data_IF_461247794239
#
_entry.id   IF_461247794239
#
_cell.length_a   1.000
_cell.length_b   1.000
_cell.length_c   1.000
_cell.angle_alpha   90.00
_cell.angle_beta   90.00
_cell.angle_gamma   90.00
#
_symmetry.space_group_name_H-M   'P 1'
#
loop_
_entity.id
_entity.type
_entity.pdbx_description
1 polymer ?
#
# COMPACT_ATOMS: atom_id res chain seq x y z
N UNK A 1 -0.50 17.22 -0.96
CA UNK A 1 0.07 16.38 0.22
C UNK A 1 0.61 15.35 -0.09
N UNK A 2 0.40 14.36 -0.85
CA UNK A 2 0.75 13.12 -1.25
C UNK A 2 2.00 12.92 -2.25
N UNK A 3 2.45 13.78 -3.12
CA UNK A 3 3.63 13.74 -3.95
C UNK A 3 4.50 12.76 -3.48
N UNK A 4 5.05 13.13 -1.63
CA UNK A 4 6.16 12.62 -1.70
C UNK A 4 6.02 11.11 -1.30
N UNK A 5 4.99 10.32 -0.96
CA UNK A 5 4.76 9.62 -0.81
C UNK A 5 4.34 8.91 -2.30
N UNK A 6 3.49 9.34 -2.91
CA UNK A 6 4.05 8.96 -4.54
C UNK A 6 5.50 8.30 -5.02
N UNK A 7 6.12 9.88 -4.85
CA UNK A 7 7.64 9.87 -4.75
C UNK A 7 8.30 8.14 -4.26
N UNK A 8 7.67 7.92 -2.77
CA UNK A 8 8.56 7.22 -2.22
C UNK A 8 7.80 5.50 -2.61
N UNK A 9 7.06 5.69 -3.16
CA UNK A 9 6.15 4.46 -3.84
C UNK A 9 6.55 3.65 -5.06
N UNK A 10 7.02 5.04 -5.73
CA UNK A 10 7.71 4.79 -7.27
C UNK A 10 8.70 4.16 -7.43
N UNK A 11 9.87 4.59 -6.52
CA UNK A 11 11.25 3.75 -6.26
C UNK A 11 11.10 2.44 -6.15
N UNK A 12 9.74 1.86 -5.83
CA UNK A 12 10.21 0.47 -5.27
C UNK A 12 8.93 -0.12 -6.24
N UNK A 13 8.46 0.38 -7.34
CA UNK A 13 7.07 0.26 -8.38
C UNK A 13 7.38 0.76 -9.28
N UNK A 14 8.47 -0.31 -10.32
CA UNK A 14 9.09 0.03 -11.80
C UNK A 14 8.34 -1.64 -12.81
N UNK A 15 8.37 -1.25 -13.81
CA UNK A 15 7.82 -2.44 -14.66
C UNK A 15 8.62 -3.54 -14.30
N UNK A 16 7.95 -4.56 -14.84
CA UNK A 16 6.34 -4.68 -14.93
C UNK A 16 5.59 -4.39 -13.70
N UNK A 17 6.05 -4.61 -12.57
CA UNK A 17 5.28 -3.56 -11.46
C UNK A 17 4.45 -2.13 -11.91
N UNK A 18 3.42 -1.89 -11.60
CA UNK A 18 3.00 -0.72 -11.80
C UNK A 18 2.18 -0.21 -10.69
N UNK A 19 2.00 1.29 -10.51
CA UNK A 19 0.90 2.21 -9.39
C UNK A 19 0.03 2.95 -9.99
N UNK A 20 -0.79 3.08 -9.39
CA UNK A 20 -1.82 4.18 -10.03
C UNK A 20 -2.46 4.87 -8.77
N UNK A 21 -3.15 6.01 -9.14
CA UNK A 21 -4.16 6.58 -7.88
C UNK A 21 -5.47 6.30 -8.52
N UNK A 22 -5.67 6.02 -7.35
CA UNK A 22 -7.41 5.05 -7.30
C UNK A 22 -8.26 6.27 -6.83
N UNK A 23 -7.65 7.35 -6.35
CA UNK A 23 -8.70 8.27 -6.14
C UNK A 23 -8.38 8.57 -4.49
N UNK A 24 -8.99 9.88 -4.32
CA UNK A 24 -8.45 10.50 -2.84
C UNK A 24 -7.24 10.04 -2.77
N UNK A 25 -6.88 9.45 -1.81
CA UNK A 25 -5.74 9.43 -0.83
C UNK A 25 -5.21 7.80 -1.43
N UNK A 26 -5.51 7.02 -1.80
CA UNK A 26 -5.74 5.41 -2.40
C UNK A 26 -4.66 5.32 -3.27
N UNK A 27 -3.95 4.64 -3.37
CA UNK A 27 -3.03 4.14 -4.33
C UNK A 27 -3.46 2.22 -4.78
N UNK A 28 -3.18 1.87 -5.75
CA UNK A 28 -3.25 0.50 -6.21
C UNK A 28 -1.90 0.31 -7.25
N UNK A 29 -1.77 -1.26 -6.73
CA UNK A 29 -0.17 -1.48 -7.08
C UNK A 29 -0.85 -2.84 -7.81
N UNK A 30 -0.23 -3.29 -8.56
CA UNK A 30 -0.49 -4.57 -9.62
C UNK A 30 1.18 -4.92 -9.82
N UNK A 31 1.25 -6.34 -9.45
CA UNK A 31 2.60 -6.66 -8.83
C UNK A 31 2.33 -8.39 -9.93
N UNK A 32 2.59 -8.23 -10.95
CA UNK A 32 2.77 -9.38 -11.97
C UNK A 32 3.25 -10.50 -11.24
N UNK A 33 3.04 -11.57 -11.23
CA UNK A 33 3.65 -12.46 -11.47
C UNK A 33 4.12 -12.82 -9.49
N UNK A 34 4.14 -11.69 -8.59
CA UNK A 34 4.83 -11.90 -7.31
C UNK A 34 3.69 -12.95 -6.79
N UNK A 35 4.51 -13.79 -5.91
CA UNK A 35 3.78 -14.13 -4.70
C UNK A 35 3.03 -13.29 -3.56
N UNK A 36 2.42 -13.80 -2.72
CA UNK A 36 1.69 -12.81 -1.37
C UNK A 36 2.64 -12.92 -1.18
N UNK A 37 3.95 -14.04 -0.53
CA UNK A 37 4.87 -13.44 0.36
C UNK A 37 5.67 -12.13 0.49
N UNK A 38 6.33 -12.19 -1.52
CA UNK A 38 7.17 -11.29 -1.90
C UNK A 38 6.64 -10.03 -1.87
N UNK A 39 4.84 -9.91 -2.45
CA UNK A 39 4.23 -8.83 -2.04
C UNK A 39 4.04 -8.14 -1.07
N UNK A 40 4.01 -9.13 -0.26
CA UNK A 40 3.76 -8.48 1.56
C UNK A 40 5.12 -7.69 1.60
N UNK A 41 6.17 -8.45 1.79
CA UNK A 41 7.69 -7.78 1.98
C UNK A 41 7.65 -6.63 0.95
N UNK A 42 7.02 -6.46 -0.13
CA UNK A 42 7.68 -4.98 -0.36
C UNK A 42 6.81 -4.20 -0.04
N UNK A 43 5.31 -4.18 0.21
CA UNK A 43 4.59 -3.22 0.68
C UNK A 43 5.15 -3.22 2.18
N UNK A 44 5.30 -4.28 2.81
CA UNK A 44 5.98 -3.87 3.80
C UNK A 44 7.11 -2.68 4.30
N UNK A 45 8.16 -2.75 3.11
CA UNK A 45 9.08 -2.07 2.87
C UNK A 45 8.33 -0.38 2.50
N UNK A 46 7.74 -0.51 1.50
CA UNK A 46 7.18 1.04 1.24
C UNK A 46 6.16 1.43 2.41
N UNK A 47 5.63 0.74 3.49
CA UNK A 47 5.08 1.41 4.52
C UNK A 47 6.00 2.01 5.17
N UNK A 48 7.11 1.24 6.06
CA UNK A 48 8.33 1.81 6.43
C UNK A 48 8.80 3.14 5.63
N UNK A 49 9.24 2.93 4.29
CA UNK A 49 9.93 4.30 3.69
C UNK A 49 9.14 5.26 4.02
N UNK A 50 7.63 5.48 3.69
CA UNK A 50 6.83 6.50 4.12
C UNK A 50 7.08 6.74 5.55
N UNK A 51 7.03 6.05 6.32
CA UNK A 51 6.92 6.39 7.59
C UNK A 51 8.17 7.05 8.23
N UNK A 52 9.31 6.56 7.79
CA UNK A 52 10.66 7.17 7.45
C UNK A 52 10.64 8.91 6.95
N UNK A 53 9.97 8.97 5.97
CA UNK A 53 10.06 9.76 4.67
C UNK A 53 9.23 11.14 5.58
N UNK A 54 8.00 10.40 6.02
CA UNK A 54 7.38 11.66 7.52
C UNK A 54 7.72 11.99 8.38
N UNK A 55 8.89 11.24 8.90
CA UNK A 55 9.48 11.58 10.28
C UNK A 55 10.42 12.73 9.41
N UNK A 56 10.84 12.58 8.53
CA UNK A 56 12.28 13.55 8.20
C UNK A 56 11.58 14.78 7.45
N UNK A 57 10.45 14.58 7.17
CA UNK A 57 9.55 16.02 6.70
C UNK A 57 8.97 16.71 8.01
N UNK A 58 8.46 16.12 9.10
CA UNK A 58 7.90 16.85 9.70
C UNK A 58 9.36 17.46 10.85
N UNK A 59 10.75 16.68 10.52
CA UNK A 59 11.64 17.46 11.26
C UNK A 59 12.13 19.25 10.65
N UNK A 60 11.57 18.97 9.06
CA UNK A 60 11.82 19.91 8.33
C UNK A 60 10.55 20.99 8.30
N UNK A 61 9.41 20.16 8.51
CA UNK A 61 8.38 21.64 8.64
C UNK A 61 7.40 21.01 9.79
N UNK A 62 7.42 21.69 10.60
CA UNK A 62 6.77 20.90 11.90
C UNK A 62 5.21 21.10 11.93
N UNK A 63 4.30 21.47 10.76
CA UNK A 63 2.99 21.89 10.46
C UNK A 63 2.97 20.37 10.00
N UNK A 64 3.54 19.57 9.70
CA UNK A 64 3.31 18.19 9.09
C UNK A 64 3.00 17.33 10.42
N UNK A 65 2.01 16.50 10.50
CA UNK A 65 1.94 15.28 11.47
C UNK A 65 2.36 14.21 10.93
N UNK A 66 2.88 13.02 11.63
CA UNK A 66 3.61 11.76 10.81
C UNK A 66 2.24 11.05 10.36
N UNK A 67 2.80 10.34 8.64
CA UNK A 67 2.01 9.85 8.03
C UNK A 67 2.30 8.95 7.80
N UNK A 68 1.28 7.85 8.12
CA UNK A 68 1.57 6.03 7.86
C UNK A 68 0.73 6.15 6.44
N UNK A 69 0.97 4.78 6.27
CA UNK A 69 -0.36 4.34 5.29
C UNK A 69 -0.57 2.44 5.59
N UNK A 70 -1.57 2.27 5.34
CA UNK A 70 -1.98 0.80 5.44
C UNK A 70 -2.37 0.09 4.13
N UNK A 71 -1.97 -0.95 4.48
CA UNK A 71 -2.22 -1.71 2.93
C UNK A 71 -2.92 -3.29 3.07
N UNK A 72 -3.60 -3.07 1.85
CA UNK A 72 -4.36 -4.26 1.97
C UNK A 72 -3.99 -5.05 0.50
N UNK A 73 -3.89 -6.32 0.83
CA UNK A 73 -3.42 -7.00 -0.36
C UNK A 73 -4.02 -8.35 -0.46
N UNK A 74 -4.44 -8.80 -1.96
CA UNK A 74 -5.51 -9.83 -2.68
C UNK A 74 -4.15 -10.46 -3.57
N UNK A 75 -4.20 -11.79 -3.85
CA UNK A 75 -4.02 -12.05 -4.70
C UNK A 75 -5.47 -12.54 -6.25
N UNK A 76 -4.87 -12.48 -7.67
CA UNK A 76 -5.41 -12.97 -8.31
C UNK A 76 -6.04 -14.22 -8.62
N UNK A 77 -7.35 -15.11 -8.45
CA UNK A 77 -7.61 -15.76 -8.44
C UNK A 77 -8.40 -16.53 -10.03
N UNK A 78 -7.91 -17.63 -10.60
CA UNK A 78 -8.74 -18.28 -11.66
C UNK A 78 -10.36 -17.29 -11.68
N UNK A 79 -10.79 -16.75 -12.74
CA UNK A 79 -12.42 -16.43 -11.83
C UNK A 79 -12.06 -15.28 -12.17
N UNK A 80 -11.79 -14.61 -11.42
CA UNK A 80 -11.89 -13.90 -10.61
C UNK A 80 -11.91 -11.88 -11.78
N UNK A 81 -12.80 -10.94 -11.87
CA UNK A 81 -13.07 -10.02 -12.30
C UNK A 81 -12.07 -8.72 -11.70
N UNK A 82 -11.97 -7.65 -12.30
CA UNK A 82 -11.25 -6.63 -11.46
C UNK A 82 -11.68 -6.26 -10.31
N UNK A 83 -12.94 -6.39 -10.09
CA UNK A 83 -13.82 -6.17 -8.94
C UNK A 83 -13.83 -6.91 -7.77
N UNK A 84 -13.61 -8.40 -7.97
CA UNK A 84 -13.35 -9.28 -7.13
C UNK A 84 -12.14 -9.17 -6.46
N UNK A 85 -11.05 -9.10 -7.31
CA UNK A 85 -9.92 -8.76 -6.71
C UNK A 85 -9.76 -7.87 -5.96
N UNK A 86 -10.24 -6.25 -6.66
CA UNK A 86 -10.49 -5.13 -5.65
C UNK A 86 -10.57 -4.91 -4.37
N UNK A 87 -12.54 -5.86 -4.12
CA UNK A 87 -13.29 -5.89 -3.31
C UNK A 87 -12.00 -6.96 -1.94
N UNK A 88 -11.78 -7.93 -2.42
CA UNK A 88 -10.94 -8.51 -1.37
C UNK A 88 -9.52 -7.92 -0.88
N UNK A 89 -8.72 -7.10 -1.68
CA UNK A 89 -7.87 -6.07 -1.36
C UNK A 89 -8.63 -5.12 -0.56
N UNK A 90 -9.75 -4.27 -0.88
CA UNK A 90 -10.13 -3.50 0.14
C UNK A 90 -10.44 -3.61 1.18
N UNK A 91 -11.13 -5.27 1.48
CA UNK A 91 -11.29 -5.79 2.42
C UNK A 91 -10.11 -6.03 3.53
N UNK A 92 -9.11 -6.35 3.14
CA UNK A 92 -7.67 -6.24 4.09
C UNK A 92 -7.46 -5.13 4.62
N UNK A 93 -7.56 -4.14 3.45
CA UNK A 93 -7.29 -2.91 3.76
C UNK A 93 -8.02 -2.92 5.16
N UNK A 94 -9.26 -2.37 5.03
CA UNK A 94 -10.06 -1.96 6.12
C UNK A 94 -9.62 -3.03 7.35
N UNK A 95 -9.21 -4.07 7.48
CA UNK A 95 -8.58 -4.85 8.05
C UNK A 95 -7.73 -4.49 9.23
N UNK A 96 -6.81 -3.94 8.25
CA UNK A 96 -5.11 -3.29 8.46
C UNK A 96 -5.67 -1.95 8.98
N UNK A 97 -6.54 -1.08 8.89
CA UNK A 97 -7.06 0.10 9.67
C UNK A 97 -8.04 -0.20 10.98
N UNK A 98 -8.81 -1.43 10.75
CA UNK A 98 -9.26 -1.58 12.04
C UNK A 98 -7.87 -2.18 13.21
N UNK A 99 -6.84 -2.76 13.02
CA UNK A 99 -5.72 -3.28 13.71
C UNK A 99 -5.32 -2.02 14.23
N UNK A 100 -5.38 -1.19 13.75
CA UNK A 100 -4.55 -0.25 14.53
C UNK A 100 -3.41 0.93 13.24
N UNK A 101 -4.44 0.75 11.70
CA UNK A 101 -3.23 1.04 11.18
C UNK A 101 -1.61 1.24 10.73
N UNK A 102 -1.41 2.12 9.90
CA UNK A 102 0.35 1.93 9.61
C UNK A 102 0.74 0.05 9.70
N UNK A 103 -0.09 -0.93 8.53
CA UNK A 103 0.23 -1.78 8.66
C UNK A 103 -0.35 -2.26 7.36
N UNK A 104 -0.10 -3.78 7.20
CA UNK A 104 -0.70 -4.24 5.95
C UNK A 104 -1.52 -5.71 6.18
N UNK A 105 -2.41 -6.24 5.56
CA UNK A 105 -2.94 -7.16 5.93
C UNK A 105 -3.12 -7.98 4.95
N UNK A 106 -3.24 -9.24 4.66
CA UNK A 106 -3.64 -10.09 3.41
C UNK A 106 -4.80 -10.54 3.63
N UNK A 107 -5.30 -10.81 1.75
CA UNK A 107 -6.52 -11.58 2.17
C UNK A 107 -6.71 -12.97 3.07
N UNK A 108 -7.56 -13.05 3.55
CA UNK A 108 -7.89 -14.44 4.87
C UNK A 108 -7.23 -14.41 6.09
N UNK A 109 -6.33 -13.30 6.27
CA UNK A 109 -5.76 -13.08 7.47
C UNK A 109 -6.99 -12.39 8.68
N UNK A 110 -8.17 -12.68 8.43
CA UNK A 110 -9.41 -12.33 9.34
C UNK A 110 -9.50 -10.68 10.13
#
# INVERSE_FOLDING_TARGET
MLRYVAGVIRQRVAPPRFAARFGGEEFALILPGESLSETASLVEQILKDVSVASVRRRSTNDNLGVITLSAGIARHRPGDTVHDLIERADASLYNAKRRGRNRLAVEGDG
#
